data_IF_867427583838
#
_entry.id   IF_867427583838
#
_cell.length_a   1.000
_cell.length_b   1.000
_cell.length_c   1.000
_cell.angle_alpha   90.00
_cell.angle_beta   90.00
_cell.angle_gamma   90.00
#
_symmetry.space_group_name_H-M   'P 1'
#
loop_
_entity.id
_entity.type
_entity.pdbx_description
1 polymer ?
#
# COMPACT_ATOMS: atom_id res chain seq x y z
N UNK A 1 -21.51 3.57 11.33
CA UNK A 1 -20.50 2.62 9.89
C UNK A 1 -21.77 3.04 9.20
N UNK A 2 -21.15 3.65 7.96
CA UNK A 2 -21.94 4.04 6.52
C UNK A 2 -21.97 2.71 5.67
N UNK A 3 -22.90 2.25 5.84
CA UNK A 3 -22.84 0.59 4.74
C UNK A 3 -22.88 0.90 3.17
N UNK A 4 -21.87 1.08 2.16
CA UNK A 4 -21.79 1.32 1.17
C UNK A 4 -22.91 -0.12 0.60
N UNK A 5 -24.29 -0.20 0.65
CA UNK A 5 -25.34 -1.16 0.46
C UNK A 5 -25.02 -1.40 -1.28
N UNK A 6 -24.35 -2.14 -1.69
CA UNK A 6 -23.77 -2.51 -3.13
C UNK A 6 -23.53 -3.94 -3.44
N UNK A 7 -24.77 -4.63 -3.81
CA UNK A 7 -25.53 -6.14 -4.08
C UNK A 7 -24.56 -6.60 -5.67
N UNK A 8 -23.39 -7.43 -5.36
CA UNK A 8 -22.89 -7.81 -6.79
C UNK A 8 -23.36 -9.35 -6.54
N UNK A 9 -23.73 -9.85 -7.82
CA UNK A 9 -23.81 -11.47 -8.36
C UNK A 9 -22.41 -12.00 -8.14
N UNK A 10 -22.17 -13.12 -7.89
CA UNK A 10 -20.70 -13.94 -8.14
C UNK A 10 -20.61 -14.08 -9.74
N UNK A 11 -19.47 -14.00 -9.98
CA UNK A 11 -19.50 -14.18 -11.56
C UNK A 11 -19.60 -16.05 -11.69
N UNK A 12 -19.07 -16.25 -13.26
CA UNK A 12 -19.18 -17.59 -13.40
C UNK A 12 -18.37 -18.49 -12.51
N UNK A 13 -17.57 -18.13 -12.39
CA UNK A 13 -16.09 -18.60 -11.80
C UNK A 13 -15.98 -18.87 -10.49
N UNK A 14 -17.23 -18.30 -9.69
CA UNK A 14 -16.84 -18.37 -8.06
C UNK A 14 -16.49 -17.25 -7.76
N UNK A 15 -16.09 -15.93 -8.22
CA UNK A 15 -15.41 -15.24 -7.87
C UNK A 15 -16.51 -13.53 -6.92
N UNK A 16 -16.23 -12.90 -6.34
CA UNK A 16 -17.08 -11.70 -5.49
C UNK A 16 -15.86 -10.61 -6.05
N UNK A 17 -17.27 -9.63 -7.04
CA UNK A 17 -16.18 -8.14 -7.81
C UNK A 17 -16.45 -7.49 -6.56
N UNK A 18 -15.15 -6.83 -5.93
CA UNK A 18 -14.85 -5.84 -4.91
C UNK A 18 -14.97 -4.39 -6.13
N UNK A 19 -16.27 -3.35 -5.80
CA UNK A 19 -16.32 -2.27 -6.24
C UNK A 19 -15.22 -1.09 -6.60
N UNK A 20 -15.00 -0.42 -6.95
CA UNK A 20 -13.53 0.39 -7.22
C UNK A 20 -13.40 1.18 -6.05
N UNK A 21 -14.84 2.04 -5.84
CA UNK A 21 -15.09 2.83 -4.58
C UNK A 21 -14.68 2.17 -3.38
N UNK A 22 -15.27 0.88 -3.37
CA UNK A 22 -14.16 0.21 -2.09
C UNK A 22 -13.39 0.04 -2.08
N UNK A 23 -12.34 -0.76 -3.08
CA UNK A 23 -11.18 -0.73 -3.61
C UNK A 23 -10.19 0.31 -2.71
N UNK A 24 -10.84 1.54 -3.88
CA UNK A 24 -9.96 2.81 -3.10
C UNK A 24 -10.29 3.44 -2.07
N UNK A 25 -11.27 2.80 -1.19
CA UNK A 25 -11.03 3.40 0.37
C UNK A 25 -10.91 2.38 1.03
N UNK A 26 -10.48 1.34 0.69
CA UNK A 26 -9.49 0.36 1.50
C UNK A 26 -8.04 0.37 1.14
N UNK A 27 -7.65 1.60 -0.13
CA UNK A 27 -6.35 1.19 -0.54
C UNK A 27 -6.04 -0.02 -1.43
N UNK A 28 -7.19 -1.11 -1.53
CA UNK A 28 -6.82 -2.09 -2.38
C UNK A 28 -6.44 -2.14 -3.72
N UNK A 29 -4.78 -2.48 -3.99
CA UNK A 29 -4.11 -2.49 -5.23
C UNK A 29 -4.14 -3.59 -5.80
N UNK A 30 -4.27 -3.50 -7.08
CA UNK A 30 -3.73 -5.57 -7.34
C UNK A 30 -2.69 -5.89 -6.88
N UNK A 31 -3.02 -7.21 -6.62
CA UNK A 31 -1.64 -7.89 -5.87
C UNK A 31 -1.92 -7.52 -4.36
N UNK A 32 -3.00 -6.71 -3.43
CA UNK A 32 -2.97 -7.04 -1.93
C UNK A 32 -3.51 -8.16 -1.73
N UNK A 33 -3.11 -8.60 -0.65
CA UNK A 33 -3.39 -9.83 -0.01
C UNK A 33 -4.59 -9.66 0.92
N UNK A 34 -5.33 -10.23 0.77
CA UNK A 34 -6.53 -10.48 1.65
C UNK A 34 -6.87 -11.91 2.63
N UNK A 35 -7.29 -11.52 3.77
CA UNK A 35 -7.52 -12.76 4.25
C UNK A 35 -8.96 -12.85 4.52
N UNK A 36 -9.56 -14.06 4.30
CA UNK A 36 -10.96 -14.82 3.93
C UNK A 36 -11.27 -15.22 5.33
N UNK A 37 -12.24 -14.46 6.23
CA UNK A 37 -12.54 -15.32 7.39
C UNK A 37 -14.45 -15.52 7.61
N UNK A 38 -15.01 -16.48 8.52
CA UNK A 38 -15.59 -16.94 8.58
C UNK A 38 -16.36 -17.00 10.19
N UNK A 39 -17.26 -15.13 10.08
CA UNK A 39 -17.41 -15.01 11.78
C UNK A 39 -18.99 -16.06 12.27
N UNK A 40 -18.62 -16.48 13.46
CA UNK A 40 -19.77 -17.30 13.96
C UNK A 40 -21.83 -17.21 13.51
N UNK A 41 -21.79 -15.84 13.00
CA UNK A 41 -22.93 -15.64 12.20
C UNK A 41 -22.73 -16.11 10.49
N UNK A 42 -21.92 -16.25 10.15
CA UNK A 42 -21.88 -17.10 8.82
C UNK A 42 -21.59 -15.78 7.66
N UNK A 43 -21.32 -14.44 8.45
CA UNK A 43 -20.79 -13.40 7.46
C UNK A 43 -19.27 -13.51 7.37
N UNK A 44 -18.90 -13.48 5.98
CA UNK A 44 -17.39 -13.15 5.39
C UNK A 44 -16.83 -12.21 5.75
N UNK A 45 -16.12 -11.97 6.30
CA UNK A 45 -14.89 -11.06 6.99
C UNK A 45 -13.99 -10.83 6.03
N UNK A 46 -13.52 -9.86 5.82
CA UNK A 46 -12.16 -9.67 4.37
C UNK A 46 -11.33 -8.93 5.47
N UNK A 47 -10.30 -9.25 5.97
CA UNK A 47 -8.51 -8.16 6.16
C UNK A 47 -7.69 -8.39 5.47
N UNK A 48 -7.49 -7.12 5.27
CA UNK A 48 -5.97 -6.93 4.65
C UNK A 48 -4.88 -7.61 4.95
N UNK A 49 -4.36 -8.39 4.63
CA UNK A 49 -2.91 -9.18 5.50
C UNK A 49 -1.69 -8.92 4.67
N UNK A 50 -1.00 -7.92 5.01
CA UNK A 50 -0.24 -7.34 4.85
C UNK A 50 -0.09 -5.98 4.45
N UNK A 51 0.33 -4.79 5.03
CA UNK A 51 0.28 -3.63 4.70
C UNK A 51 1.77 -4.04 3.66
N UNK A 52 1.99 -2.10 2.76
CA UNK A 52 3.30 -2.01 2.68
C UNK A 52 4.41 -2.25 4.22
N UNK A 53 5.03 -3.29 3.80
CA UNK A 53 6.02 -3.54 5.25
C UNK A 53 7.05 -2.55 5.14
N UNK A 54 7.53 -2.04 6.30
CA UNK A 54 8.65 -0.77 6.12
C UNK A 54 9.71 -1.44 5.40
N UNK A 55 10.54 -2.18 4.86
CA UNK A 55 10.79 -2.94 4.07
C UNK A 55 10.50 -2.69 2.36
N UNK A 56 9.38 -2.34 2.16
CA UNK A 56 8.66 -1.72 0.75
C UNK A 56 8.75 -0.94 0.77
N UNK A 57 8.71 0.07 1.60
CA UNK A 57 8.71 1.60 1.98
C UNK A 57 10.27 1.96 1.51
N UNK A 58 11.28 1.14 2.39
CA UNK A 58 12.72 0.94 2.25
C UNK A 58 12.75 0.84 1.04
N UNK A 59 12.38 -0.03 0.53
CA UNK A 59 12.62 -0.71 -1.29
C UNK A 59 12.35 0.55 -2.23
N UNK A 60 11.44 1.54 -1.91
CA UNK A 60 10.95 2.22 -2.77
C UNK A 60 11.85 3.30 -2.57
N UNK A 61 12.48 3.59 -1.56
CA UNK A 61 13.40 5.10 -1.18
C UNK A 61 14.54 4.41 -1.77
N UNK A 62 14.93 3.56 -1.66
CA UNK A 62 16.40 3.13 -2.08
C UNK A 62 16.26 3.07 -4.20
N UNK A 63 15.35 2.74 -4.68
CA UNK A 63 15.03 3.18 -5.61
C UNK A 63 15.23 4.57 -5.72
N UNK A 64 14.40 5.52 -5.53
CA UNK A 64 14.22 6.78 -5.40
C UNK A 64 16.03 7.32 -5.62
N UNK A 65 17.09 6.58 -3.72
CA UNK A 65 18.13 7.46 -4.18
C UNK A 65 18.76 6.71 -4.73
N UNK A 66 19.11 5.40 -5.79
CA UNK A 66 19.73 5.35 -6.69
C UNK A 66 19.40 6.37 -8.40
N UNK A 67 17.91 6.67 -8.11
CA UNK A 67 18.10 7.45 -9.30
C UNK A 67 18.32 9.69 -9.10
N UNK A 68 18.11 9.57 -7.68
CA UNK A 68 18.71 11.08 -7.47
C UNK A 68 20.80 10.79 -7.51
N UNK A 69 21.16 9.30 -6.96
CA UNK A 69 22.94 9.29 -7.39
C UNK A 69 23.15 9.47 -8.67
N UNK A 70 22.07 8.71 -9.86
CA UNK A 70 22.92 8.76 -10.78
C UNK A 70 22.27 10.36 -11.82
N UNK A 71 21.21 10.81 -11.31
CA UNK A 71 20.94 12.30 -11.74
C UNK A 71 22.09 13.58 -11.01
N UNK A 72 22.43 13.06 -10.03
CA UNK A 72 23.22 14.19 -9.44
C UNK A 72 24.44 13.78 -9.54
N UNK A 73 25.21 13.21 -10.06
CA UNK A 73 26.23 12.75 -10.83
C UNK A 73 26.76 14.02 -11.49
N UNK A 74 28.19 14.90 -10.79
CA UNK A 74 28.28 16.13 -11.31
C UNK A 74 27.75 17.59 -10.89
N UNK A 75 26.80 17.16 -10.09
CA UNK A 75 26.03 18.17 -9.23
C UNK A 75 26.58 18.35 -8.12
N UNK A 76 26.87 19.90 -7.37
CA UNK A 76 27.82 19.36 -6.23
C UNK A 76 26.15 19.29 -5.00
N UNK A 77 25.99 18.65 -5.18
CA UNK A 77 25.19 18.19 -3.94
C UNK A 77 25.57 17.66 -2.76
N UNK A 78 25.29 18.14 -1.43
CA UNK A 78 25.49 17.90 -0.20
C UNK A 78 24.92 17.16 0.35
N UNK A 79 25.19 15.72 0.05
CA UNK A 79 24.75 14.34 0.93
C UNK A 79 24.78 14.21 2.09
N UNK A 80 25.53 15.08 3.27
CA UNK A 80 25.40 15.57 4.75
C UNK A 80 24.17 16.19 4.92
N UNK A 81 24.09 17.24 4.27
CA UNK A 81 23.03 17.94 4.42
C UNK A 81 21.55 17.53 4.17
N UNK A 82 21.58 16.78 3.09
CA UNK A 82 19.99 15.96 2.60
C UNK A 82 20.10 14.91 3.86
N UNK A 83 20.76 14.06 3.99
CA UNK A 83 20.81 13.10 5.13
C UNK A 83 20.06 14.13 6.49
N UNK A 84 20.83 14.97 6.91
CA UNK A 84 20.38 15.54 8.15
C UNK A 84 19.03 16.05 8.37
N UNK A 85 18.50 16.80 6.66
CA UNK A 85 17.28 16.80 7.07
C UNK A 85 16.41 15.78 6.68
N UNK A 86 16.32 14.81 6.19
CA UNK A 86 15.56 13.29 5.93
C UNK A 86 15.65 12.82 7.65
N UNK A 87 16.73 12.74 7.93
CA UNK A 87 16.62 12.28 9.55
C UNK A 87 15.93 12.99 10.47
N UNK A 88 15.97 14.51 10.02
CA UNK A 88 15.32 15.27 10.98
C UNK A 88 13.22 15.25 10.85
N UNK A 89 12.79 14.92 9.62
CA UNK A 89 11.83 14.39 9.34
C UNK A 89 11.26 13.53 9.48
N UNK A 90 12.27 12.39 10.19
CA UNK A 90 11.89 11.20 10.54
C UNK A 90 11.86 10.93 11.88
N UNK A 91 11.95 12.05 12.76
CA UNK A 91 11.66 12.22 14.10
C UNK A 91 12.70 11.20 14.92
N UNK A 92 14.17 11.12 14.42
CA UNK A 92 15.26 10.38 15.21
C UNK A 92 15.88 11.79 16.09
#
# INVERSE_FOLDING_TARGET
MRALGVVRQVDELGRIVLPKTLRDALGLIPGTKIRFSVDDGGLIVLERTGGPTLADALGVLRVVQSQLDRQAKGLPVDWERVRREVAGVLGE
#
